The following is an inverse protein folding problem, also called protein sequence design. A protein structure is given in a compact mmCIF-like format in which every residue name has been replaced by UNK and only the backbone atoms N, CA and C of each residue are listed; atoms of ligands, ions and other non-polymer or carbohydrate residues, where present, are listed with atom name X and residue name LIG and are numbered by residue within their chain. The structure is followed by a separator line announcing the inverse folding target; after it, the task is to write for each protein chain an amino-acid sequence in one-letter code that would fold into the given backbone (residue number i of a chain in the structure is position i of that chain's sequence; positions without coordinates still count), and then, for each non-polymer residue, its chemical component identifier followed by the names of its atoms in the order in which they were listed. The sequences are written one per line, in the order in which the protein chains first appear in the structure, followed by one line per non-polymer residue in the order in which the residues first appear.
data_IF_483999269845
#
_entry.id   IF_483999269845
#
_cell.length_a   1.000
_cell.length_b   1.000
_cell.length_c   1.000
_cell.angle_alpha   90.00
_cell.angle_beta   90.00
_cell.angle_gamma   90.00
#
_symmetry.space_group_name_H-M   'P 1'
#
loop_
_entity.id
_entity.type
_entity.pdbx_description
1 polymer ?
#
# COMPACT_ATOMS: atom_id res chain seq x y z
N UNK A 1 -13.08 27.76 11.03
CA UNK A 1 -11.05 27.24 12.05
C UNK A 1 -10.37 27.85 10.61
N UNK A 2 -8.94 27.89 10.99
CA UNK A 2 -8.74 28.05 9.48
C UNK A 2 -8.32 26.78 9.00
N UNK A 3 -8.45 26.99 7.88
CA UNK A 3 -7.95 25.90 6.89
C UNK A 3 -7.10 25.14 6.79
N UNK A 4 -6.14 26.00 7.19
CA UNK A 4 -4.47 25.49 7.13
C UNK A 4 -4.47 24.73 8.61
N UNK A 5 -4.97 25.16 9.66
CA UNK A 5 -5.26 24.40 11.08
C UNK A 5 -5.77 22.50 10.50
N UNK A 6 -6.63 22.63 9.91
CA UNK A 6 -7.78 21.98 9.65
C UNK A 6 -6.59 20.69 8.91
N UNK A 7 -6.40 21.25 8.11
CA UNK A 7 -5.28 20.43 6.83
C UNK A 7 -4.29 19.84 7.84
N UNK A 8 -3.77 20.76 8.57
CA UNK A 8 -2.73 20.11 9.62
C UNK A 8 -3.23 18.99 10.20
N UNK A 9 -4.34 18.85 10.68
CA UNK A 9 -4.86 18.53 12.17
C UNK A 9 -5.33 16.82 11.13
N UNK A 10 -5.86 17.15 9.88
CA UNK A 10 -6.07 16.19 9.22
C UNK A 10 -4.94 15.11 8.36
N UNK A 11 -3.75 16.26 7.68
CA UNK A 11 -2.23 15.19 7.67
C UNK A 11 -1.56 14.66 8.98
N UNK A 12 -1.96 14.99 10.20
CA UNK A 12 -1.49 14.54 11.73
C UNK A 12 -1.87 13.43 11.32
N UNK A 13 -3.26 13.38 11.69
CA UNK A 13 -4.08 12.21 12.07
C UNK A 13 -4.01 11.25 10.59
N UNK A 14 -3.71 11.03 9.42
CA UNK A 14 -3.28 10.27 8.65
C UNK A 14 -1.69 10.17 8.47
N UNK A 15 -1.09 10.61 9.44
CA UNK A 15 0.96 10.31 9.28
C UNK A 15 0.54 9.12 10.23
N UNK A 16 -0.25 9.69 11.57
CA UNK A 16 -0.63 8.87 12.54
C UNK A 16 -0.97 7.44 12.02
N UNK A 17 -1.74 7.20 11.82
CA UNK A 17 -2.83 6.13 10.91
C UNK A 17 -1.31 5.51 9.77
N UNK A 18 -0.97 6.19 8.76
CA UNK A 18 -0.09 5.37 7.96
C UNK A 18 1.44 4.91 8.99
N UNK A 19 1.59 5.37 10.25
CA UNK A 19 2.94 4.76 10.99
C UNK A 19 2.31 3.73 11.85
N UNK A 20 1.29 2.99 11.43
CA UNK A 20 0.71 2.22 12.01
C UNK A 20 1.44 0.90 11.24
N UNK A 21 1.77 -0.60 11.86
CA UNK A 21 2.09 -1.40 10.80
C UNK A 21 0.78 -2.27 10.16
N UNK A 22 1.46 -2.72 8.91
CA UNK A 22 0.47 -2.69 7.93
C UNK A 22 -0.42 -4.07 8.33
N UNK A 23 -1.77 -4.03 8.84
CA UNK A 23 -2.58 -5.48 8.85
C UNK A 23 -1.98 -6.88 8.09
N UNK A 24 -2.01 -7.59 8.60
CA UNK A 24 -1.69 -9.24 8.21
C UNK A 24 -3.10 -9.51 7.21
N UNK A 25 -4.40 -9.42 8.27
CA UNK A 25 -5.69 -9.99 7.94
C UNK A 25 -6.04 -9.15 6.51
N UNK A 26 -6.44 -10.24 5.80
CA UNK A 26 -6.82 -9.37 4.40
C UNK A 26 -7.91 -8.26 4.71
N UNK A 27 -8.96 -8.19 5.64
CA UNK A 27 -10.41 -7.43 5.57
C UNK A 27 -9.79 -6.31 5.87
N UNK A 28 -8.67 -6.39 7.21
CA UNK A 28 -8.31 -5.24 8.23
C UNK A 28 -7.47 -4.57 7.11
N UNK A 29 -6.90 -5.11 6.41
CA UNK A 29 -6.00 -4.69 4.92
C UNK A 29 -6.48 -3.85 4.33
N UNK A 30 -7.71 -4.07 3.87
CA UNK A 30 -8.40 -3.84 2.73
C UNK A 30 -9.23 -2.53 3.42
N UNK A 31 -9.81 -2.83 5.00
CA UNK A 31 -9.80 -1.29 5.72
C UNK A 31 -9.47 -0.21 6.07
N UNK A 32 -7.87 -0.69 6.23
CA UNK A 32 -6.31 0.44 6.35
C UNK A 32 -6.66 0.97 4.95
N UNK A 33 -6.31 0.34 3.86
CA UNK A 33 -5.84 1.06 2.81
C UNK A 33 -7.35 1.98 2.62
N UNK A 34 -8.51 1.21 2.49
CA UNK A 34 -9.73 2.44 2.41
C UNK A 34 -9.62 3.61 3.41
N UNK A 35 -9.69 3.38 4.42
CA UNK A 35 -9.43 4.70 5.04
C UNK A 35 -8.46 5.70 4.86
N UNK A 36 -7.13 4.83 4.29
CA UNK A 36 -6.52 6.26 4.00
C UNK A 36 -6.41 6.75 2.72
N UNK A 37 -7.47 6.25 1.89
CA UNK A 37 -7.77 6.92 0.32
C UNK A 37 -8.97 7.88 1.04
N UNK A 38 -9.60 7.62 1.91
CA UNK A 38 -10.91 8.74 2.29
C UNK A 38 -10.04 9.38 2.99
N UNK A 39 -9.00 9.55 3.82
CA UNK A 39 -8.13 10.84 4.68
C UNK A 39 -7.64 11.38 3.28
N UNK A 40 -7.20 10.34 2.31
CA UNK A 40 -6.52 11.41 1.10
C UNK A 40 -7.58 12.36 0.96
N UNK A 41 -8.43 12.00 0.14
CA UNK A 41 -9.90 12.56 -0.19
C UNK A 41 -9.97 13.82 0.26
N UNK A 42 -10.47 13.71 1.35
CA UNK A 42 -10.87 14.97 2.61
C UNK A 42 -9.86 15.60 2.43
N UNK A 43 -8.16 15.68 2.51
CA UNK A 43 -7.37 16.04 2.43
C UNK A 43 -7.15 17.17 1.13
N UNK A 44 -7.70 16.47 -0.36
CA UNK A 44 -7.63 17.12 -1.56
C UNK A 44 -8.70 17.86 -1.41
N UNK A 45 -9.80 17.81 -0.74
CA UNK A 45 -10.40 18.96 -0.65
C UNK A 45 -10.41 20.32 -0.04
N UNK A 46 -9.91 20.26 0.94
CA UNK A 46 -9.22 20.84 1.94
C UNK A 46 -7.73 22.07 1.42
N UNK A 47 -6.90 21.09 0.50
CA UNK A 47 -6.04 21.80 0.02
C UNK A 47 -6.17 22.64 -0.74
N UNK A 48 -7.53 22.33 -2.00
CA UNK A 48 -7.99 23.28 -2.74
C UNK A 48 -9.15 23.93 -2.20
N UNK A 49 -9.27 23.88 -1.06
CA UNK A 49 -9.71 25.58 -0.54
C UNK A 49 -8.70 26.38 0.66
N UNK A 50 -7.25 26.28 0.26
CA UNK A 50 -5.96 26.86 0.89
C UNK A 50 -5.75 28.29 0.09
N UNK A 51 -6.23 29.23 0.10
CA UNK A 51 -5.84 30.99 -0.57
C UNK A 51 -4.66 30.86 0.28
N UNK A 52 -3.18 30.94 -0.32
CA UNK A 52 -1.94 30.78 -0.10
C UNK A 52 -1.73 32.55 0.21
N UNK A 53 -2.43 33.65 -0.77
CA UNK A 53 -2.73 34.74 -0.64
C UNK A 53 -3.10 35.89 0.60
N UNK A 54 -4.12 34.92 1.14
CA UNK A 54 -4.70 35.52 2.39
C UNK A 54 -4.54 34.75 3.81
N UNK A 55 -3.52 34.82 3.67
CA UNK A 55 -2.92 33.59 4.95
C UNK A 55 -2.03 34.76 5.89
N UNK A 56 -2.73 34.42 7.34
CA UNK A 56 -2.06 35.30 8.32
C UNK A 56 -0.45 34.73 8.41
N UNK A 57 0.44 35.67 9.07
CA UNK A 57 1.67 34.98 9.44
C UNK A 57 1.91 33.73 10.21
N UNK A 58 0.69 33.64 11.16
CA UNK A 58 0.35 32.67 12.23
C UNK A 58 0.41 31.45 11.21
N UNK A 59 -0.52 31.14 10.23
CA UNK A 59 -0.47 30.53 9.18
C UNK A 59 0.41 29.85 8.56
N UNK A 60 1.14 31.03 8.21
CA UNK A 60 2.30 30.74 7.08
C UNK A 60 3.20 29.57 7.95
N UNK A 61 3.29 30.42 8.97
CA UNK A 61 4.19 28.82 10.09
C UNK A 61 3.99 28.11 10.24
N UNK A 62 2.69 27.65 10.67
CA UNK A 62 1.96 26.62 10.43
C UNK A 62 1.88 26.02 9.16
N UNK A 63 1.68 26.70 8.13
CA UNK A 63 1.57 26.22 6.94
C UNK A 63 3.32 25.66 6.47
N UNK A 64 4.29 25.98 7.10
CA UNK A 64 5.59 25.55 6.79
C UNK A 64 6.05 24.17 7.78
N UNK A 65 5.43 24.09 9.13
CA UNK A 65 5.09 22.79 10.15
C UNK A 65 4.67 22.02 9.11
N UNK A 66 3.37 22.10 8.64
CA UNK A 66 2.46 21.18 8.18
C UNK A 66 3.12 20.73 6.28
N UNK A 67 4.06 21.63 5.66
CA UNK A 67 4.84 21.00 4.38
C UNK A 67 6.18 19.96 4.83
N UNK A 68 6.69 20.08 6.21
CA UNK A 68 7.64 19.17 6.31
C UNK A 68 6.89 17.86 7.05
N UNK A 69 5.85 17.95 7.99
CA UNK A 69 4.51 16.44 8.11
C UNK A 69 4.58 16.18 7.03
N UNK A 70 3.74 16.56 5.73
CA UNK A 70 3.19 16.55 4.44
C UNK A 70 4.75 15.41 3.98
N UNK A 71 5.69 16.27 4.10
CA UNK A 71 7.17 15.59 3.13
C UNK A 71 7.10 13.70 4.21
N UNK A 72 7.12 14.04 5.22
CA UNK A 72 7.30 12.40 6.05
C UNK A 72 6.11 11.48 6.20
N UNK A 73 4.93 12.38 5.71
CA UNK A 73 3.97 11.28 5.29
C UNK A 73 3.94 10.67 4.19
N UNK A 74 4.47 11.58 2.84
CA UNK A 74 4.86 10.92 1.70
C UNK A 74 5.38 9.47 1.59
N UNK A 75 6.91 10.20 2.50
CA UNK A 75 7.59 9.19 2.66
C UNK A 75 7.22 7.75 3.18
N UNK A 76 6.60 7.90 4.45
CA UNK A 76 5.46 7.03 4.83
C UNK A 76 4.81 5.78 4.25
N UNK A 77 4.08 6.85 3.10
CA UNK A 77 3.18 6.14 2.21
C UNK A 77 3.80 5.11 0.95
N UNK A 78 4.95 5.89 0.78
CA UNK A 78 5.52 5.30 -0.36
C UNK A 78 6.17 4.01 0.55
N UNK A 79 6.81 3.66 1.39
CA UNK A 79 6.97 2.34 2.58
C UNK A 79 5.82 1.52 2.38
N UNK A 80 4.70 1.71 2.69
CA UNK A 80 3.55 0.81 2.92
C UNK A 80 3.32 0.43 1.30
N UNK A 81 3.53 1.09 0.39
CA UNK A 81 3.24 0.91 -0.95
C UNK A 81 3.90 0.11 -1.58
N UNK A 82 5.55 0.24 -1.20
CA UNK A 82 6.24 -0.98 -1.45
C UNK A 82 6.44 -2.21 -0.45
N UNK A 83 5.50 -2.18 0.52
CA UNK A 83 5.33 -3.25 1.21
C UNK A 83 4.08 -4.07 0.64
N UNK A 84 3.54 -3.68 0.17
CA UNK A 84 1.78 -4.32 -0.70
C UNK A 84 2.50 -5.16 -1.46
N UNK A 85 3.75 -4.15 -2.29
CA UNK A 85 4.27 -4.93 -4.03
C UNK A 85 5.19 -5.80 -3.62
N UNK A 86 5.99 -5.93 -2.71
CA UNK A 86 6.62 -6.72 -2.47
C UNK A 86 6.10 -7.88 -1.70
N UNK A 87 4.23 -7.89 -1.18
CA UNK A 87 3.85 -8.80 -0.40
C UNK A 87 3.01 -9.30 -1.51
N UNK A 88 2.57 -8.59 -2.80
CA UNK A 88 1.47 -9.31 -3.85
C UNK A 88 3.34 -10.19 -4.98
N UNK A 89 4.56 -9.77 -5.01
CA UNK A 89 5.29 -10.72 -5.12
C UNK A 89 5.37 -11.89 -4.54
N UNK A 90 4.93 -11.93 -3.50
CA UNK A 90 5.63 -13.51 -2.75
C UNK A 90 4.75 -13.99 -3.13
N UNK A 91 3.26 -13.35 -3.05
CA UNK A 91 1.85 -14.58 -2.98
C UNK A 91 2.05 -15.17 -4.81
N UNK A 92 3.18 -13.91 -5.73
CA UNK A 92 2.89 -14.83 -7.03
C UNK A 92 3.72 -15.98 -7.08
N UNK A 93 5.27 -15.81 -6.32
CA UNK A 93 6.25 -16.79 -6.63
C UNK A 93 5.63 -18.31 -5.80
N UNK A 94 4.99 -17.67 -4.70
CA UNK A 94 4.26 -19.05 -3.34
C UNK A 94 3.25 -19.55 -4.63
N UNK A 95 2.62 -19.33 -5.56
CA UNK A 95 1.52 -20.34 -6.29
C UNK A 95 2.55 -20.66 -7.86
N UNK A 96 3.13 -19.87 -7.88
CA UNK A 96 4.17 -20.58 -9.05
C UNK A 96 5.04 -21.77 -8.61
N UNK A 97 5.54 -21.80 -7.58
CA UNK A 97 6.18 -22.45 -6.29
C UNK A 97 5.48 -23.85 -6.35
N UNK A 98 4.11 -23.43 -6.03
CA UNK A 98 2.93 -24.68 -5.35
C UNK A 98 3.03 -25.41 -7.06
N UNK A 99 2.41 -24.60 -7.85
CA UNK A 99 2.39 -25.32 -9.22
C UNK A 99 3.21 -26.27 -9.26
N UNK A 100 4.21 -26.06 -9.43
CA UNK A 100 5.58 -26.65 -9.50
C UNK A 100 5.53 -28.31 -8.99
N UNK A 101 4.78 -28.01 -7.74
CA UNK A 101 4.95 -29.60 -6.98
C UNK A 101 3.37 -30.50 -7.36
N UNK A 102 2.54 -29.54 -7.31
CA UNK A 102 1.16 -30.17 -8.06
C UNK A 102 1.50 -31.19 -9.32
N UNK A 103 2.28 -30.54 -10.06
CA UNK A 103 2.69 -31.20 -11.23
C UNK A 103 3.56 -31.91 -11.66
N UNK A 104 4.08 -33.23 -10.76
CA UNK A 104 5.56 -33.19 -11.30
C UNK A 104 5.42 -34.29 -12.73
N UNK A 105 4.92 -34.49 -13.41
CA UNK A 105 4.36 -35.26 -14.89
C UNK A 105 4.41 -34.32 -16.12
N UNK A 106 4.60 -33.02 -15.73
CA UNK A 106 4.07 -31.97 -17.00
C UNK A 106 5.03 -31.75 -17.79
N UNK A 107 6.04 -32.71 -18.17
CA UNK A 107 7.22 -32.51 -18.86
C UNK A 107 6.70 -33.34 -20.54
N UNK A 108 7.11 -32.82 -21.74
CA UNK A 108 6.74 -33.09 -22.55
C UNK A 108 7.53 -34.69 -22.58
N UNK A 109 6.67 -36.33 -22.54
CA UNK A 109 6.78 -37.50 -22.64
C UNK A 109 7.03 -37.48 -24.04
N UNK A 110 8.64 -37.54 -23.64
CA UNK A 110 9.25 -38.00 -25.31
C UNK A 110 8.83 -39.80 -25.00
N UNK A 111 8.17 -39.77 -26.32
CA UNK A 111 8.38 -41.46 -27.04
C UNK A 111 7.42 -42.62 -25.58
N UNK A 112 6.64 -43.15 -26.07
CA UNK A 112 6.49 -44.43 -24.80
C UNK A 112 7.22 -45.22 -25.11
N UNK A 113 8.16 -45.31 -23.64
CA UNK A 113 8.65 -46.78 -23.30
C UNK A 113 7.95 -47.87 -23.23
N UNK A 114 7.65 -49.05 -24.27
CA UNK A 114 6.34 -50.02 -23.76
C UNK A 114 7.89 -50.78 -23.31
N UNK A 115 7.25 -51.32 -21.85
CA UNK A 115 7.58 -52.19 -20.87
C UNK A 115 7.14 -53.99 -21.41
N UNK A 116 8.43 -54.20 -22.82
CA UNK A 116 7.49 -55.73 -23.24
C UNK A 116 7.12 -56.28 -21.78
N UNK A 117 5.95 -57.41 -21.98
CA UNK A 117 6.23 -57.97 -21.31
C UNK A 117 7.14 -59.76 -21.15
N UNK A 118 7.48 -60.33 -20.16
CA UNK A 118 7.59 -60.97 -19.90
C UNK A 118 7.73 -62.11 -18.49
N UNK A 119 6.40 -62.72 -18.31
CA UNK A 119 6.12 -63.50 -17.45
C UNK A 119 6.76 -64.80 -18.09
N UNK A 120 6.40 -65.45 -16.54
CA UNK A 120 7.17 -66.68 -16.31
C UNK A 120 8.47 -66.84 -16.25
#
# INVERSE_FOLDING_TARGET
MSVVKDLYLKTDALFQLASQPLPKDHDERDRFIAKVDEMLAERDELIANVNSKQLTEVEKRLGQELLKLNANLQQRLAQIQAEIRANLTDIKQKRETSRKYENPFDGPTSDGVFFDKRGV
#
